data_IF_679388632161
#
_entry.id   IF_679388632161
#
_cell.length_a   1.000
_cell.length_b   1.000
_cell.length_c   1.000
_cell.angle_alpha   90.00
_cell.angle_beta   90.00
_cell.angle_gamma   90.00
#
_symmetry.space_group_name_H-M   'P 1'
#
loop_
_entity.id
_entity.type
_entity.pdbx_description
1 polymer ?
#
# COMPACT_ATOMS: atom_id res chain seq x y z
N UNK A 1 30.32 -3.30 24.84
CA UNK A 1 29.32 -2.86 24.10
C UNK A 1 29.77 -2.38 22.83
N UNK A 2 29.24 -3.01 21.82
CA UNK A 2 27.66 -3.07 21.30
C UNK A 2 28.02 -4.32 20.29
N UNK A 3 27.36 -5.46 20.12
CA UNK A 3 26.63 -6.18 19.31
C UNK A 3 25.74 -5.57 18.44
N UNK A 4 25.96 -5.16 17.23
CA UNK A 4 25.22 -4.63 16.14
C UNK A 4 25.40 -5.41 14.70
N UNK A 5 24.79 -6.64 15.10
CA UNK A 5 24.81 -7.67 13.68
C UNK A 5 23.50 -8.40 13.79
N UNK A 6 22.51 -8.02 14.32
CA UNK A 6 21.32 -9.06 13.79
C UNK A 6 20.03 -8.78 13.61
N UNK A 7 20.12 -7.24 14.02
CA UNK A 7 18.59 -6.68 13.73
C UNK A 7 18.44 -5.71 11.84
N UNK A 8 19.67 -5.98 11.57
CA UNK A 8 19.40 -5.14 9.84
C UNK A 8 18.70 -6.07 8.72
N UNK A 9 18.67 -7.19 8.75
CA UNK A 9 18.35 -8.12 8.12
C UNK A 9 16.89 -8.56 8.60
N UNK A 10 16.24 -9.04 9.64
CA UNK A 10 15.26 -8.85 10.33
C UNK A 10 14.47 -7.75 9.69
N UNK A 11 14.89 -6.59 10.03
CA UNK A 11 14.32 -4.66 10.01
C UNK A 11 13.80 -4.86 8.32
N UNK A 12 14.63 -5.01 7.58
CA UNK A 12 14.28 -5.31 6.45
C UNK A 12 13.32 -6.35 5.71
N UNK A 13 13.59 -7.60 6.01
CA UNK A 13 12.78 -8.59 5.96
C UNK A 13 11.11 -8.41 6.02
N UNK A 14 10.95 -8.04 7.41
CA UNK A 14 9.67 -7.36 8.01
C UNK A 14 9.46 -6.21 7.64
N UNK A 15 9.87 -5.32 7.01
CA UNK A 15 9.47 -4.35 6.04
C UNK A 15 8.90 -4.20 4.46
N UNK A 16 9.78 -5.43 4.20
CA UNK A 16 9.43 -5.69 2.81
C UNK A 16 8.11 -6.94 2.86
N UNK A 17 8.05 -7.85 4.05
CA UNK A 17 6.50 -8.70 3.89
C UNK A 17 5.68 -7.41 4.07
N UNK A 18 5.74 -6.45 5.12
CA UNK A 18 4.52 -5.31 5.30
C UNK A 18 4.28 -4.76 3.96
N UNK A 19 5.01 -4.39 3.31
CA UNK A 19 4.84 -3.47 1.94
C UNK A 19 4.35 -4.19 1.10
N UNK A 20 4.83 -5.88 1.24
CA UNK A 20 3.69 -6.97 -0.10
C UNK A 20 2.41 -7.07 0.79
N UNK A 21 2.22 -7.33 1.65
CA UNK A 21 0.53 -7.08 2.52
C UNK A 21 -0.32 -6.11 2.03
N UNK A 22 0.62 -4.79 2.29
CA UNK A 22 -0.21 -3.43 1.81
C UNK A 22 -0.74 -3.27 0.50
N UNK A 23 0.54 -3.51 -0.04
CA UNK A 23 0.36 -3.75 -1.91
C UNK A 23 -0.94 -5.00 -2.14
N UNK A 24 -1.04 -6.44 -1.59
CA UNK A 24 -2.23 -7.10 -1.53
C UNK A 24 -3.36 -6.30 -1.27
N UNK A 25 -3.50 -5.38 -0.04
CA UNK A 25 -4.50 -4.92 0.29
C UNK A 25 -5.13 -3.61 -0.69
N UNK A 26 -4.06 -3.18 -0.92
CA UNK A 26 -4.63 -2.00 -2.01
C UNK A 26 -5.01 -2.88 -3.54
N UNK A 27 -4.57 -3.73 -4.03
CA UNK A 27 -5.20 -4.71 -4.80
C UNK A 27 -6.75 -5.17 -4.38
N UNK A 28 -6.51 -5.72 -3.24
CA UNK A 28 -8.33 -5.98 -2.90
C UNK A 28 -8.96 -3.98 -2.99
N UNK A 29 -8.68 -3.45 -2.32
CA UNK A 29 -9.37 -2.53 -2.36
C UNK A 29 -10.10 -1.90 -3.88
N UNK A 30 -9.14 -1.96 -5.01
CA UNK A 30 -9.22 -1.82 -6.24
C UNK A 30 -10.34 -2.74 -6.90
N UNK A 31 -10.59 -4.08 -6.35
CA UNK A 31 -11.29 -4.80 -6.87
C UNK A 31 -12.95 -4.34 -6.15
N UNK A 32 -12.82 -4.01 -4.79
CA UNK A 32 -13.95 -3.65 -4.19
C UNK A 32 -14.68 -2.34 -4.57
N UNK A 33 -14.11 -1.45 -5.32
CA UNK A 33 -13.90 0.09 -5.90
C UNK A 33 -14.53 -0.34 -7.12
N UNK A 34 -13.65 -1.35 -7.77
CA UNK A 34 -14.84 -1.48 -9.22
C UNK A 34 -15.84 -2.45 -9.28
N UNK A 35 -15.83 -3.34 -8.33
CA UNK A 35 -17.20 -3.50 -8.11
C UNK A 35 -18.56 -3.25 -7.81
N UNK A 36 -18.19 -2.22 -6.55
CA UNK A 36 -19.11 -0.96 -6.06
C UNK A 36 -19.61 0.08 -7.18
N UNK A 37 -18.51 0.41 -8.20
CA UNK A 37 -18.67 1.41 -9.33
C UNK A 37 -19.72 0.83 -10.20
N UNK A 38 -19.32 -0.69 -10.24
CA UNK A 38 -20.46 -1.48 -11.32
C UNK A 38 -22.13 -1.58 -10.56
N UNK A 39 -22.11 -2.03 -9.71
CA UNK A 39 -22.92 -2.20 -9.08
C UNK A 39 -23.87 -0.83 -8.90
N UNK A 40 -23.49 -0.15 -8.96
CA UNK A 40 -23.68 1.67 -8.78
C UNK A 40 -24.52 2.27 -10.05
N UNK A 41 -23.54 1.50 -11.17
CA UNK A 41 -23.42 2.25 -12.64
C UNK A 41 -22.61 3.11 -13.03
N UNK A 42 -21.94 3.94 -12.08
CA UNK A 42 -21.05 4.86 -11.85
C UNK A 42 -19.51 4.90 -11.43
N UNK A 43 -18.70 4.81 -12.55
CA UNK A 43 -17.40 4.69 -12.53
C UNK A 43 -16.98 6.54 -12.37
N UNK A 44 -17.22 7.09 -12.31
CA UNK A 44 -16.79 8.68 -12.59
C UNK A 44 -16.68 9.18 -10.40
N UNK A 45 -15.52 9.14 -10.37
CA UNK A 45 -15.51 9.74 -9.16
C UNK A 45 -15.71 11.15 -8.84
N UNK A 46 -15.64 11.98 -9.67
CA UNK A 46 -16.37 13.40 -9.73
C UNK A 46 -17.81 13.88 -9.74
N UNK A 47 -18.36 12.78 -9.81
CA UNK A 47 -20.15 12.45 -9.86
C UNK A 47 -20.72 13.13 -8.83
N UNK A 48 -21.94 13.61 -8.90
CA UNK A 48 -22.56 14.02 -7.57
C UNK A 48 -23.15 13.10 -6.99
N UNK A 49 -23.74 11.99 -7.88
CA UNK A 49 -23.91 10.77 -7.55
C UNK A 49 -22.92 9.11 -7.21
N UNK A 50 -21.59 10.17 -7.10
CA UNK A 50 -20.39 8.85 -7.26
C UNK A 50 -20.84 7.88 -5.42
N UNK A 51 -20.88 7.01 -5.39
CA UNK A 51 -20.87 5.67 -4.65
C UNK A 51 -20.17 6.03 -3.48
N UNK A 52 -20.64 6.47 -1.88
CA UNK A 52 -20.24 7.18 -1.09
C UNK A 52 -18.81 5.57 -0.68
N UNK A 53 -19.50 4.37 -0.61
CA UNK A 53 -18.99 3.52 -0.41
C UNK A 53 -17.40 3.32 -1.08
N UNK A 54 -17.54 3.73 -3.00
CA UNK A 54 -16.44 3.20 -3.52
C UNK A 54 -15.94 4.96 -3.41
N UNK A 55 -16.02 6.21 -2.78
CA UNK A 55 -15.03 6.94 -2.50
C UNK A 55 -14.14 6.52 -1.10
N UNK A 56 -15.34 6.23 0.08
CA UNK A 56 -13.88 5.80 1.02
C UNK A 56 -13.43 5.04 0.61
N UNK A 57 -13.24 3.89 -0.08
CA UNK A 57 -12.25 2.87 -0.30
C UNK A 57 -11.39 3.71 -1.03
N UNK A 58 -11.87 4.15 -2.16
CA UNK A 58 -10.60 5.30 -3.19
C UNK A 58 -9.45 6.18 -1.78
N UNK A 59 -10.13 6.96 -1.11
CA UNK A 59 -9.72 7.32 0.11
C UNK A 59 -8.72 6.88 0.86
N UNK A 60 -9.23 5.66 1.17
CA UNK A 60 -8.08 4.50 2.00
C UNK A 60 -6.89 4.19 1.16
N UNK A 61 -7.42 3.17 -0.02
CA UNK A 61 -6.54 2.82 -0.81
C UNK A 61 -5.05 4.04 -1.06
N UNK A 62 -5.71 5.24 -1.17
CA UNK A 62 -4.30 6.20 -1.40
C UNK A 62 -4.30 6.72 -0.38
N UNK A 63 -4.02 6.36 0.86
CA UNK A 63 -3.93 7.00 1.91
C UNK A 63 -2.33 5.14 1.82
N UNK A 64 -3.10 4.20 2.05
CA UNK A 64 -2.21 2.88 1.93
C UNK A 64 -0.88 2.96 0.94
N UNK A 65 -1.17 3.69 -0.60
CA UNK A 65 -0.58 4.00 -1.34
C UNK A 65 0.66 4.94 -1.05
N UNK A 66 -0.09 5.92 -0.23
CA UNK A 66 1.19 6.92 0.59
C UNK A 66 1.91 6.75 1.37
N UNK A 67 1.18 5.14 2.57
CA UNK A 67 2.08 4.74 3.49
C UNK A 67 3.50 3.61 3.06
N UNK A 68 3.00 3.05 1.72
CA UNK A 68 3.85 2.00 1.30
C UNK A 68 5.05 3.00 0.40
N UNK A 69 4.86 4.10 -0.07
CA UNK A 69 5.91 4.88 -0.65
C UNK A 69 6.83 5.50 0.02
N UNK A 70 6.68 5.64 1.41
CA UNK A 70 6.86 5.72 3.04
C UNK A 70 8.10 5.16 3.39
N UNK A 71 7.60 3.44 3.37
CA UNK A 71 7.85 2.20 4.20
C UNK A 71 9.04 1.58 2.85
N UNK A 72 8.88 1.88 1.28
CA UNK A 72 9.56 1.59 0.39
C UNK A 72 11.21 2.39 0.56
N UNK A 73 10.66 3.29 0.38
CA UNK A 73 11.80 4.95 1.25
C UNK A 73 13.19 4.53 2.41
N UNK A 74 11.59 3.91 3.68
CA UNK A 74 12.77 3.56 4.49
C UNK A 74 13.62 2.42 4.62
N UNK A 75 12.86 1.28 3.56
CA UNK A 75 13.69 0.03 3.06
C UNK A 75 14.64 0.77 2.25
N UNK A 76 14.69 1.28 1.35
CA UNK A 76 16.29 1.66 0.50
C UNK A 76 17.21 3.05 1.55
N UNK A 77 16.81 3.37 2.79
CA UNK A 77 17.42 3.86 3.83
C UNK A 77 18.10 2.56 4.52
N UNK A 78 17.48 1.46 4.93
CA UNK A 78 18.42 0.75 5.76
C UNK A 78 18.87 -0.59 4.99
N UNK A 79 18.46 -0.84 3.76
CA UNK A 79 18.99 -2.21 2.76
C UNK A 79 19.14 -1.64 1.63
N UNK A 80 20.16 -0.45 0.99
CA UNK A 80 20.08 -0.47 -0.40
C UNK A 80 20.17 -0.99 -0.92
N UNK A 81 20.54 -2.34 -1.16
CA UNK A 81 20.18 -3.12 -2.05
C UNK A 81 19.05 -4.32 -2.10
N UNK A 82 18.57 -4.11 -1.32
CA UNK A 82 16.78 -4.70 -1.03
C UNK A 82 16.10 -3.93 -2.02
N UNK A 83 16.18 -2.65 -2.47
CA UNK A 83 15.34 -1.92 -2.92
C UNK A 83 15.30 -1.83 -4.30
N UNK A 84 16.28 -2.86 -5.27
CA UNK A 84 16.52 -2.97 -6.36
C UNK A 84 16.01 -4.64 -7.31
N UNK A 85 15.07 -5.23 -6.48
CA UNK A 85 14.59 -6.37 -6.94
C UNK A 85 13.18 -6.62 -6.84
N UNK A 86 12.49 -5.40 -6.98
CA UNK A 86 10.98 -5.74 -7.09
C UNK A 86 10.62 -5.28 -8.77
#
# INVERSE_FOLDING_TARGET
MQQTSGFGMSGSLQLQALIADLNWRIKLLNSDIVEEEQRSHRAEAGHIFYPTLAKHLRERRDKLASTVVTLEAQLMSIDPLAGTAA
#
